data_IF_997768372656
#
_entry.id   IF_997768372656
#
_cell.length_a   1.000
_cell.length_b   1.000
_cell.length_c   1.000
_cell.angle_alpha   90.00
_cell.angle_beta   90.00
_cell.angle_gamma   90.00
#
_symmetry.space_group_name_H-M   'P 1'
#
loop_
_entity.id
_entity.type
_entity.pdbx_description
1 polymer ?
#
# COMPACT_ATOMS: atom_id res chain seq x y z
N UNK A 1 13.76 -19.55 24.98
CA UNK A 1 13.00 -18.14 24.73
C UNK A 1 13.70 -17.15 25.26
N UNK A 2 14.43 -16.91 26.58
CA UNK A 2 15.11 -15.68 27.11
C UNK A 2 16.43 -15.47 26.34
N UNK A 3 17.21 -16.19 26.30
CA UNK A 3 18.43 -15.92 25.59
C UNK A 3 18.13 -15.61 24.10
N UNK A 4 17.40 -16.10 23.03
CA UNK A 4 17.51 -15.09 21.88
C UNK A 4 16.42 -13.72 21.95
N UNK A 5 15.84 -13.84 22.98
CA UNK A 5 15.34 -12.26 22.97
C UNK A 5 16.21 -11.18 23.83
N UNK A 6 16.87 -11.53 24.77
CA UNK A 6 18.05 -10.80 25.11
C UNK A 6 19.21 -10.58 23.74
N UNK A 7 19.50 -11.24 23.13
CA UNK A 7 20.33 -11.15 22.17
C UNK A 7 19.98 -10.10 21.04
N UNK A 8 18.45 -10.35 20.44
CA UNK A 8 17.58 -9.50 19.74
C UNK A 8 17.96 -7.93 20.24
N UNK A 9 18.00 -7.88 21.51
CA UNK A 9 17.74 -6.61 21.98
C UNK A 9 19.11 -6.11 22.84
N UNK A 10 20.40 -6.44 22.65
CA UNK A 10 21.87 -6.39 22.60
C UNK A 10 21.89 -5.78 21.27
N UNK A 11 21.60 -6.65 20.14
CA UNK A 11 21.85 -6.24 18.86
C UNK A 11 21.25 -5.03 17.97
N UNK A 12 19.64 -4.87 18.77
CA UNK A 12 19.28 -3.35 18.69
C UNK A 12 19.75 -2.00 19.29
N UNK A 13 20.09 -2.51 20.36
CA UNK A 13 20.75 -1.24 21.11
C UNK A 13 22.01 -0.88 20.75
N UNK A 14 22.65 -1.81 20.14
CA UNK A 14 24.00 -1.26 19.09
C UNK A 14 23.86 -1.10 18.17
N UNK A 15 22.40 -1.21 17.19
CA UNK A 15 22.07 -0.54 16.11
C UNK A 15 21.56 0.55 16.34
N UNK A 16 21.01 0.73 17.34
CA UNK A 16 20.93 2.31 18.01
C UNK A 16 21.90 3.19 18.17
N UNK A 17 22.49 2.48 18.99
CA UNK A 17 24.05 3.62 19.18
C UNK A 17 24.65 4.16 18.11
N UNK A 18 24.92 2.83 16.48
CA UNK A 18 25.59 3.19 15.55
C UNK A 18 24.52 4.39 15.06
N UNK A 19 23.69 4.40 15.27
CA UNK A 19 22.49 5.66 14.39
C UNK A 19 22.22 7.24 15.09
N UNK A 20 22.68 6.62 16.33
CA UNK A 20 21.80 7.91 17.15
C UNK A 20 22.71 9.34 16.69
N UNK A 21 24.06 9.50 15.67
CA UNK A 21 23.96 10.46 15.53
C UNK A 21 24.53 10.39 14.22
N UNK A 22 23.86 9.76 12.92
CA UNK A 22 24.11 9.86 11.95
C UNK A 22 23.38 10.87 11.66
N UNK A 23 23.44 11.80 10.47
CA UNK A 23 22.59 12.94 9.91
C UNK A 23 21.88 12.10 8.89
N UNK A 24 21.10 13.06 7.71
CA UNK A 24 20.40 12.52 6.89
C UNK A 24 21.53 11.89 6.05
N UNK A 25 22.35 12.43 5.64
CA UNK A 25 23.16 12.61 4.45
C UNK A 25 23.92 11.06 4.51
N UNK A 26 24.07 10.95 5.58
CA UNK A 26 25.18 10.02 6.19
C UNK A 26 24.51 8.65 6.20
N UNK A 27 22.72 8.74 6.56
CA UNK A 27 22.10 7.27 6.47
C UNK A 27 21.67 7.19 4.97
N UNK A 28 21.52 8.41 4.55
CA UNK A 28 20.90 8.20 2.93
C UNK A 28 22.23 7.53 2.04
N UNK A 29 23.71 8.02 1.73
CA UNK A 29 24.92 7.40 1.11
C UNK A 29 24.99 5.96 1.87
N UNK A 30 24.89 5.25 3.19
CA UNK A 30 25.19 4.22 3.42
C UNK A 30 23.96 3.06 3.08
N UNK A 31 24.64 2.80 1.95
CA UNK A 31 23.72 1.50 0.78
C UNK A 31 23.83 0.42 1.99
N UNK A 32 24.21 -0.29 2.80
CA UNK A 32 23.65 -1.44 3.61
C UNK A 32 22.64 -0.96 4.57
N UNK A 33 23.04 0.52 5.03
CA UNK A 33 22.55 0.47 6.00
C UNK A 33 20.75 0.82 5.60
N UNK A 34 20.38 1.40 4.84
CA UNK A 34 19.56 1.43 3.28
C UNK A 34 18.87 0.64 3.22
N UNK A 35 19.03 -0.41 2.17
CA UNK A 35 18.79 -1.74 2.16
C UNK A 35 18.22 -2.20 3.27
N UNK A 36 19.01 -2.54 4.54
CA UNK A 36 18.25 -3.40 5.67
C UNK A 36 17.58 -2.59 6.28
N UNK A 37 16.96 -1.53 6.17
CA UNK A 37 16.11 -0.47 6.75
C UNK A 37 14.66 -0.83 5.67
N UNK A 38 15.00 -0.73 4.46
CA UNK A 38 13.62 -1.16 3.92
C UNK A 38 13.11 -2.55 3.38
N UNK A 39 14.43 -3.29 3.08
CA UNK A 39 14.29 -4.98 3.77
C UNK A 39 13.06 -5.31 5.02
N UNK A 40 13.22 -4.57 6.02
CA UNK A 40 12.81 -4.75 7.35
C UNK A 40 10.94 -4.23 7.28
N UNK A 41 11.29 -2.99 6.68
CA UNK A 41 9.96 -2.11 5.60
C UNK A 41 8.98 -3.65 4.96
N UNK A 42 9.72 -4.28 4.14
CA UNK A 42 9.43 -4.86 3.38
C UNK A 42 8.72 -6.05 4.25
N UNK A 43 9.07 -6.88 4.95
CA UNK A 43 9.16 -7.97 5.77
C UNK A 43 8.12 -7.53 7.05
N UNK A 44 7.32 -6.54 7.20
CA UNK A 44 6.43 -5.99 7.76
C UNK A 44 7.44 -6.00 9.57
N UNK A 45 8.69 -5.83 9.64
CA UNK A 45 9.69 -5.66 11.15
C UNK A 45 9.26 -4.00 11.57
N UNK A 46 8.42 -4.07 11.41
CA UNK A 46 7.88 -2.25 12.23
C UNK A 46 8.28 -2.00 13.49
N UNK A 47 8.05 -3.08 14.51
CA UNK A 47 8.84 -2.97 15.55
C UNK A 47 10.03 -2.69 15.77
N UNK A 48 10.87 -3.50 14.70
CA UNK A 48 12.26 -2.99 14.60
C UNK A 48 12.48 -1.52 14.25
N UNK A 49 11.58 -1.10 13.07
CA UNK A 49 12.06 0.31 12.34
C UNK A 49 11.46 1.59 13.52
N UNK A 50 10.18 1.02 14.24
CA UNK A 50 10.25 2.03 15.39
C UNK A 50 10.80 1.78 16.32
N UNK A 51 11.50 1.09 16.75
CA UNK A 51 12.66 0.92 17.47
C UNK A 51 13.85 2.10 16.93
N UNK A 52 14.58 1.91 15.73
CA UNK A 52 15.82 2.44 15.20
C UNK A 52 14.84 4.03 15.08
N UNK A 53 14.24 3.99 14.64
CA UNK A 53 13.40 5.68 14.56
C UNK A 53 13.30 6.42 16.09
N UNK A 54 12.91 5.71 16.89
CA UNK A 54 13.21 6.27 18.08
C UNK A 54 14.86 6.86 18.56
N UNK A 55 15.47 6.10 18.17
CA UNK A 55 17.04 6.60 18.52
C UNK A 55 17.35 7.55 17.35
N UNK A 56 17.19 7.83 16.38
CA UNK A 56 17.04 8.81 15.41
C UNK A 56 16.12 8.98 13.94
N UNK A 57 15.25 10.42 14.05
CA UNK A 57 14.49 10.14 13.40
C UNK A 57 14.51 10.57 11.90
N UNK A 58 15.84 10.51 11.93
CA UNK A 58 16.31 10.97 10.20
C UNK A 58 16.19 9.86 9.86
N UNK A 59 16.18 8.60 10.21
CA UNK A 59 16.00 6.78 9.32
C UNK A 59 14.49 7.33 8.38
N UNK A 60 13.41 8.07 9.06
CA UNK A 60 11.84 8.38 8.14
C UNK A 60 12.02 9.23 7.03
N UNK A 61 12.95 9.88 6.77
CA UNK A 61 13.30 10.98 5.93
C UNK A 61 13.80 10.24 4.49
N UNK A 62 15.21 9.29 4.97
CA UNK A 62 15.73 8.72 3.92
C UNK A 62 14.62 7.64 3.17
N UNK A 63 15.40 7.27 1.51
CA UNK A 63 14.38 7.01 0.85
C UNK A 63 15.24 6.10 -0.07
N UNK A 64 14.06 4.75 -0.47
CA UNK A 64 14.57 3.70 -1.54
C UNK A 64 15.32 4.59 -2.87
N UNK A 65 15.43 2.78 -3.43
CA UNK A 65 15.62 3.67 -4.60
C UNK A 65 14.64 3.94 -5.89
N UNK A 66 13.43 4.53 -5.11
CA UNK A 66 12.44 4.33 -6.16
C UNK A 66 11.74 5.83 -5.35
N UNK A 67 12.96 6.63 -4.70
CA UNK A 67 12.75 7.60 -4.27
C UNK A 67 11.57 7.67 -3.59
N UNK A 68 11.14 6.43 -2.36
CA UNK A 68 10.01 6.28 -1.37
C UNK A 68 10.64 6.21 -0.17
N UNK A 69 10.05 7.00 0.75
CA UNK A 69 9.99 6.92 1.93
C UNK A 69 9.47 5.92 3.25
N UNK A 70 10.02 5.64 3.76
CA UNK A 70 9.78 4.18 4.64
C UNK A 70 8.26 4.49 4.64
N UNK A 71 7.24 5.21 5.23
CA UNK A 71 6.24 5.34 5.42
C UNK A 71 5.37 5.05 4.06
N UNK A 72 6.00 5.31 2.98
CA UNK A 72 5.60 5.23 1.23
C UNK A 72 5.68 3.35 1.17
N UNK A 73 6.77 2.83 1.39
CA UNK A 73 7.06 1.73 1.22
C UNK A 73 6.37 0.84 1.86
N UNK A 74 5.79 1.27 3.04
CA UNK A 74 5.21 0.47 4.39
C UNK A 74 3.58 0.13 4.01
N UNK A 75 3.39 1.57 3.02
CA UNK A 75 1.90 1.35 2.40
C UNK A 75 1.80 0.63 1.19
N UNK A 76 2.51 1.03 0.20
CA UNK A 76 2.73 -0.31 -0.71
C UNK A 76 2.59 -1.21 0.04
N UNK A 77 3.23 -1.63 0.67
CA UNK A 77 3.16 -3.13 1.13
C UNK A 77 2.29 -3.92 2.28
N UNK A 78 0.95 -2.72 2.21
CA UNK A 78 -0.10 -2.76 3.11
C UNK A 78 0.13 -3.50 4.45
N UNK A 79 1.16 -2.68 5.14
CA UNK A 79 1.52 -3.25 6.62
C UNK A 79 0.62 -1.80 7.50
N UNK A 80 -0.78 -2.73 7.37
CA UNK A 80 -2.25 -0.95 7.45
C UNK A 80 -1.79 -1.40 9.47
N UNK A 81 -1.86 -1.73 10.30
CA UNK A 81 -2.05 -1.57 11.78
C UNK A 81 -0.58 -1.01 11.90
N UNK A 82 0.34 -1.12 11.07
CA UNK A 82 2.13 -1.05 11.77
C UNK A 82 2.13 0.48 11.15
N UNK A 83 2.01 1.02 9.98
CA UNK A 83 2.40 2.20 9.08
C UNK A 83 1.46 2.73 9.98
N UNK A 84 0.19 3.04 10.51
CA UNK A 84 -0.49 4.19 11.58
C UNK A 84 0.28 4.24 13.10
N UNK A 85 0.47 2.91 13.24
CA UNK A 85 1.35 3.05 14.79
C UNK A 85 2.58 4.41 14.81
N UNK A 86 3.48 4.06 13.30
CA UNK A 86 5.00 4.72 12.88
C UNK A 86 4.20 6.05 12.61
N UNK A 87 3.35 6.49 12.12
CA UNK A 87 2.65 7.93 12.17
C UNK A 87 2.10 8.54 13.15
N UNK A 88 1.39 7.65 14.21
CA UNK A 88 1.15 8.29 15.39
C UNK A 88 2.41 8.82 16.43
N UNK A 89 3.29 8.33 16.13
CA UNK A 89 4.87 8.38 16.64
C UNK A 89 5.57 9.85 16.13
N UNK A 90 4.51 10.51 15.11
CA UNK A 90 4.89 11.65 14.49
C UNK A 90 3.77 12.70 14.86
N UNK A 91 4.24 14.43 15.44
CA UNK A 91 3.81 15.48 14.97
C UNK A 91 2.96 15.41 13.48
N UNK A 92 2.00 16.56 14.32
CA UNK A 92 0.88 17.50 12.83
C UNK A 92 1.88 17.68 11.48
N UNK A 93 3.12 18.58 12.01
CA UNK A 93 3.92 18.79 10.87
C UNK A 93 4.42 17.71 10.05
N UNK A 94 4.88 16.89 10.60
CA UNK A 94 5.89 15.31 10.06
C UNK A 94 4.26 14.81 9.50
N UNK A 95 3.41 14.73 9.40
CA UNK A 95 2.10 14.17 8.80
C UNK A 95 2.04 14.56 7.49
N UNK A 96 2.05 16.13 7.51
CA UNK A 96 1.89 16.98 6.31
C UNK A 96 3.10 16.98 5.53
N UNK A 97 4.21 16.68 5.75
CA UNK A 97 5.62 16.69 4.86
C UNK A 97 5.88 15.12 4.68
N UNK A 98 5.47 13.90 5.24
CA UNK A 98 5.10 12.62 4.95
C UNK A 98 3.79 12.48 3.56
N UNK A 99 3.05 13.12 3.72
CA UNK A 99 1.93 13.08 2.86
C UNK A 99 2.22 13.36 1.20
N UNK A 100 3.09 14.84 1.42
CA UNK A 100 3.53 15.60 0.56
C UNK A 100 5.16 15.28 -0.59
N UNK A 101 5.61 14.56 0.20
CA UNK A 101 6.63 13.69 -0.28
C UNK A 101 5.89 13.01 -1.72
N UNK A 102 7.05 12.95 -2.68
CA UNK A 102 6.55 12.44 -4.15
C UNK A 102 7.70 11.36 -4.41
N UNK A 103 7.39 10.24 -4.47
CA UNK A 103 8.78 9.28 -5.49
C UNK A 103 9.45 9.39 -6.63
N UNK A 104 10.02 8.65 -7.24
CA UNK A 104 10.97 9.60 -8.62
C UNK A 104 9.75 9.44 -10.04
N UNK A 105 8.61 9.01 -9.68
CA UNK A 105 7.75 9.14 -10.61
C UNK A 105 6.83 10.21 -10.49
N UNK A 106 6.55 10.68 -9.35
CA UNK A 106 5.48 11.87 -8.68
C UNK A 106 4.49 11.04 -8.41
N UNK A 107 4.78 10.07 -7.70
CA UNK A 107 3.48 9.59 -7.63
C UNK A 107 3.63 9.82 -5.80
N UNK A 108 2.38 10.70 -5.36
CA UNK A 108 2.12 10.59 -4.15
C UNK A 108 1.70 9.14 -3.27
N UNK A 109 1.69 9.51 -2.30
CA UNK A 109 0.76 8.47 -1.58
C UNK A 109 -0.12 7.52 -1.57
N UNK A 110 -1.47 8.31 -2.20
CA UNK A 110 -2.23 7.94 -3.06
C UNK A 110 -2.40 6.74 -4.23
N UNK A 111 -1.59 7.36 -5.59
CA UNK A 111 -0.75 7.22 -6.54
C UNK A 111 -0.52 5.78 -5.76
N UNK A 112 0.45 5.37 -4.88
CA UNK A 112 1.24 4.72 -4.27
C UNK A 112 0.42 3.22 -4.31
N UNK A 113 -0.51 3.96 -3.00
CA UNK A 113 -1.63 2.57 -2.88
C UNK A 113 -3.01 2.39 -3.85
N UNK A 114 -2.76 3.27 -4.96
CA UNK A 114 -3.42 2.83 -5.82
C UNK A 114 -3.54 2.27 -6.88
N UNK A 115 -1.91 1.63 -6.93
CA UNK A 115 -1.02 0.69 -7.81
C UNK A 115 -1.03 -0.94 -6.90
N UNK A 116 -0.78 -1.77 -7.70
CA UNK A 116 -0.55 -3.25 -7.31
C UNK A 116 0.96 -3.34 -7.18
N UNK A 117 1.92 -3.07 -6.49
CA UNK A 117 3.03 -3.85 -6.25
C UNK A 117 3.52 -4.89 -5.95
N UNK A 118 4.77 -5.82 -6.61
CA UNK A 118 4.74 -6.88 -6.41
C UNK A 118 4.76 -7.19 -4.80
N UNK A 119 4.96 -6.63 -3.83
CA UNK A 119 5.06 -6.70 -2.50
C UNK A 119 3.06 -6.66 -2.07
N UNK A 120 2.55 -6.25 -3.03
CA UNK A 120 0.58 -5.71 -2.67
C UNK A 120 0.57 -7.30 -2.97
N UNK A 121 1.04 -7.86 -4.23
CA UNK A 121 0.53 -9.25 -4.91
C UNK A 121 0.41 -10.18 -3.39
N UNK A 122 1.43 -10.50 -3.28
CA UNK A 122 1.83 -11.35 -2.30
C UNK A 122 1.19 -11.43 -1.10
N UNK A 123 0.40 -10.66 -0.46
CA UNK A 123 0.06 -10.23 0.51
C UNK A 123 -2.13 -10.36 0.14
N UNK A 124 -2.34 -9.78 -1.19
CA UNK A 124 -3.51 -9.86 -1.47
C UNK A 124 -3.31 -11.62 -1.94
N UNK A 125 -2.57 -12.33 -2.54
CA UNK A 125 -3.17 -13.35 -2.84
C UNK A 125 -3.68 -14.27 -1.93
N UNK A 126 -3.49 -13.88 -0.57
CA UNK A 126 -3.69 -14.85 0.33
C UNK A 126 -5.41 -14.64 0.46
N UNK A 127 -6.19 -13.73 0.34
CA UNK A 127 -7.49 -13.07 -0.16
C UNK A 127 -8.06 -14.06 -0.70
N UNK A 128 -8.74 -14.86 -0.69
CA UNK A 128 -10.24 -15.67 -1.16
C UNK A 128 -10.83 -14.71 -2.12
N UNK A 129 -10.56 -14.68 -3.08
CA UNK A 129 -11.25 -13.88 -3.88
C UNK A 129 -11.49 -12.44 -4.42
N UNK A 130 -11.84 -12.58 -5.58
CA UNK A 130 -11.79 -10.78 -6.21
C UNK A 130 -12.63 -9.58 -5.44
N UNK A 131 -14.05 -10.18 -5.25
CA UNK A 131 -14.40 -9.34 -4.72
C UNK A 131 -14.24 -8.51 -3.15
N UNK A 132 -13.79 -9.52 -1.90
CA UNK A 132 -12.90 -9.30 -0.65
C UNK A 132 -11.36 -8.55 -1.20
N UNK A 133 -10.55 -8.96 -2.24
CA UNK A 133 -9.96 -8.35 -2.51
C UNK A 133 -9.55 -6.68 -2.69
N UNK A 134 -10.84 -6.75 -4.09
CA UNK A 134 -11.36 -5.31 -4.19
C UNK A 134 -11.77 -4.45 -3.26
N UNK A 135 -12.51 -5.45 -2.29
CA UNK A 135 -12.88 -4.36 -1.05
C UNK A 135 -11.75 -4.07 -0.02
N UNK A 136 -11.30 -4.90 0.11
CA UNK A 136 -10.34 -4.41 0.81
C UNK A 136 -9.28 -3.01 0.29
N UNK A 137 -8.49 -3.30 -1.13
CA UNK A 137 -8.05 -2.45 -1.71
C UNK A 137 -8.92 -0.86 -1.42
N UNK A 138 -10.03 -1.16 -2.07
CA UNK A 138 -10.91 0.22 -1.41
C UNK A 138 -11.05 0.64 0.23
N UNK A 139 -10.89 0.32 0.89
CA UNK A 139 -10.70 0.28 2.50
C UNK A 139 -9.69 1.15 2.37
N UNK A 140 -8.30 0.10 1.83
CA UNK A 140 -6.97 0.42 2.47
C UNK A 140 -7.09 2.15 1.95
N UNK A 141 -7.59 2.33 0.44
CA UNK A 141 -7.12 3.95 -0.77
C UNK A 141 -7.97 4.95 0.38
N UNK A 142 -9.07 4.32 0.85
CA UNK A 142 -9.81 5.28 1.74
C UNK A 142 -9.19 5.74 3.19
N UNK A 143 -8.46 4.91 3.57
CA UNK A 143 -8.10 5.15 5.08
C UNK A 143 -6.99 5.81 4.49
N UNK A 144 -5.96 5.62 3.65
CA UNK A 144 -5.29 6.43 3.33
C UNK A 144 -5.43 7.91 3.17
N UNK A 145 -6.53 7.85 1.88
CA UNK A 145 -7.21 9.30 1.95
C UNK A 145 -7.74 10.31 3.03
N UNK A 146 -8.07 9.45 3.74
CA UNK A 146 -8.64 10.24 4.87
C UNK A 146 -7.50 10.85 5.78
N UNK A 147 -6.32 10.78 5.81
CA UNK A 147 -5.17 10.69 6.60
C UNK A 147 -4.26 11.67 5.57
N UNK A 148 -4.32 11.61 4.36
CA UNK A 148 -3.94 12.78 3.31
C UNK A 148 -4.31 14.30 4.02
N UNK A 149 -3.24 15.52 4.20
CA UNK A 149 -3.73 16.34 4.56
C UNK A 149 -4.46 17.69 3.62
N UNK A 150 -3.65 17.27 2.46
CA UNK A 150 -3.76 18.35 1.35
C UNK A 150 -4.96 17.69 0.35
N UNK A 151 -5.87 17.97 0.58
CA UNK A 151 -7.44 17.51 -0.71
C UNK A 151 -6.69 17.62 -2.30
N UNK A 152 -6.33 18.68 -2.40
CA UNK A 152 -5.28 18.80 -3.97
C UNK A 152 -4.51 16.95 -4.56
N UNK A 153 -4.03 16.57 -3.43
CA UNK A 153 -3.55 15.05 -3.60
C UNK A 153 -4.17 13.93 -4.34
N UNK A 154 -5.85 14.27 -4.51
CA UNK A 154 -6.46 13.67 -5.31
C UNK A 154 -6.79 13.65 -6.62
N UNK A 155 -6.10 14.99 -7.24
CA UNK A 155 -6.69 15.34 -8.41
C UNK A 155 -4.68 15.67 -8.70
N UNK A 156 -3.62 15.40 -8.14
CA UNK A 156 -2.44 15.98 -8.52
C UNK A 156 -2.13 14.57 -9.64
N UNK A 157 -0.99 14.81 -10.86
CA UNK A 157 -1.06 13.74 -12.26
C UNK A 157 0.62 13.28 -11.95
N UNK A 158 0.57 12.12 -12.01
CA UNK A 158 2.23 11.00 -11.61
C UNK A 158 2.42 11.43 -13.08
N UNK A 159 3.40 11.10 -13.04
CA UNK A 159 4.68 11.24 -14.07
C UNK A 159 4.19 9.26 -15.33
N UNK A 160 3.92 8.57 -14.35
CA UNK A 160 3.92 7.10 -15.08
C UNK A 160 2.82 6.99 -15.64
N UNK A 161 1.23 7.10 -15.01
CA UNK A 161 0.33 6.83 -15.41
C UNK A 161 -0.60 8.03 -16.11
N UNK A 162 0.38 9.54 -15.99
CA UNK A 162 -0.22 10.88 -16.92
C UNK A 162 -1.54 10.96 -16.14
N UNK A 163 -2.10 10.52 -15.12
CA UNK A 163 -3.49 10.50 -13.90
C UNK A 163 -3.77 10.77 -12.91
N UNK A 164 -4.45 10.99 -12.48
CA UNK A 164 -5.01 11.28 -10.71
C UNK A 164 -5.04 9.70 -10.58
N UNK A 165 -4.73 9.89 -8.30
CA UNK A 165 -4.85 8.65 -7.75
C UNK A 165 -5.71 7.83 -8.23
N UNK A 166 -7.40 8.46 -8.43
CA UNK A 166 -8.24 7.63 -8.29
C UNK A 166 -8.34 6.59 -9.75
N UNK A 167 -8.18 7.54 -10.58
CA UNK A 167 -8.01 6.99 -12.10
C UNK A 167 -6.94 5.64 -12.30
N UNK A 168 -5.90 6.08 -11.60
CA UNK A 168 -4.84 4.94 -11.64
C UNK A 168 -5.12 3.59 -10.71
N UNK A 169 -6.00 3.92 -9.27
CA UNK A 169 -6.41 2.81 -8.80
C UNK A 169 -7.51 2.37 -9.93
N UNK A 170 -8.52 2.67 -10.37
CA UNK A 170 -9.58 1.74 -11.48
C UNK A 170 -8.75 1.51 -12.97
N UNK A 171 -7.78 1.70 -12.90
CA UNK A 171 -6.93 0.97 -13.89
C UNK A 171 -6.27 -0.48 -13.23
N UNK A 172 -5.41 -0.09 -12.08
CA UNK A 172 -4.73 -1.19 -11.49
C UNK A 172 -5.36 -2.21 -11.16
N UNK A 173 -7.14 -1.78 -10.82
CA UNK A 173 -7.98 -3.05 -10.35
C UNK A 173 -9.12 -3.40 -11.31
N UNK A 174 -9.17 -2.88 -12.14
CA UNK A 174 -10.04 -3.05 -13.33
C UNK A 174 -10.42 -4.76 -13.37
N UNK A 175 -9.72 -5.37 -13.52
CA UNK A 175 -9.70 -7.17 -13.66
C UNK A 175 -10.16 -7.53 -12.03
N UNK A 176 -10.17 -6.97 -11.14
CA UNK A 176 -10.64 -7.26 -9.90
C UNK A 176 -12.40 -7.13 -10.27
N UNK A 177 -12.59 -5.83 -10.76
CA UNK A 177 -13.78 -5.21 -11.18
C UNK A 177 -14.71 -5.83 -11.64
N UNK A 178 -13.96 -6.33 -12.92
CA UNK A 178 -14.81 -7.61 -13.67
C UNK A 178 -15.26 -8.59 -13.43
N UNK A 179 -13.96 -9.50 -12.81
CA UNK A 179 -14.61 -10.71 -12.00
C UNK A 179 -15.45 -10.58 -10.86
N UNK A 180 -15.42 -9.62 -10.30
CA UNK A 180 -16.59 -9.08 -8.68
C UNK A 180 -18.07 -8.93 -10.01
N UNK A 181 -18.73 -8.35 -11.25
CA UNK A 181 -19.34 -8.32 -11.77
C UNK A 181 -19.53 -9.53 -12.48
N UNK A 182 -18.83 -10.45 -12.96
CA UNK A 182 -19.32 -11.55 -13.63
C UNK A 182 -19.78 -12.70 -12.82
N UNK A 183 -18.97 -12.36 -11.02
CA UNK A 183 -19.65 -13.37 -10.01
C UNK A 183 -21.08 -13.10 -9.54
N UNK A 184 -21.47 -12.04 -9.60
CA UNK A 184 -22.60 -11.16 -9.49
C UNK A 184 -23.71 -11.89 -10.46
N UNK A 185 -23.32 -11.26 -11.61
CA UNK A 185 -24.33 -11.98 -12.66
C UNK A 185 -24.60 -13.49 -12.65
N UNK A 186 -23.38 -14.31 -12.23
CA UNK A 186 -23.55 -16.00 -12.42
C UNK A 186 -24.25 -16.31 -11.01
N UNK A 187 -24.25 -15.57 -9.95
CA UNK A 187 -24.95 -15.40 -8.67
C UNK A 187 -26.74 -15.00 -9.15
N UNK A 188 -27.06 -14.01 -9.83
CA UNK A 188 -28.15 -14.12 -9.95
C UNK A 188 -28.81 -14.29 -10.96
N UNK A 189 -28.12 -15.25 -12.08
CA UNK A 189 -28.69 -15.93 -12.86
C UNK A 189 -29.28 -17.11 -12.44
N UNK A 190 -28.50 -17.45 -11.30
CA UNK A 190 -28.46 -18.93 -10.47
C UNK A 190 -29.90 -19.30 -9.79
N UNK A 191 -30.16 -17.60 -9.60
CA UNK A 191 -31.04 -17.11 -8.51
C UNK A 191 -32.66 -17.15 -9.43
N UNK A 192 -32.92 -16.98 -10.13
CA UNK A 192 -33.85 -15.92 -10.83
C UNK A 192 -34.44 -16.76 -11.54
N UNK A 193 -33.54 -17.97 -12.05
CA UNK A 193 -33.71 -18.90 -13.37
C UNK A 193 -33.93 -20.58 -13.04
N UNK A 194 -32.89 -21.15 -12.01
CA UNK A 194 -32.99 -21.95 -11.37
C UNK A 194 -32.18 -23.16 -12.34
N UNK A 195 -31.45 -22.31 -12.97
CA UNK A 195 -30.70 -22.56 -14.32
C UNK A 195 -29.67 -23.63 -14.25
N UNK A 196 -29.50 -25.04 -14.45
CA UNK A 196 -28.56 -25.44 -14.33
C UNK A 196 -27.88 -25.80 -15.43
N UNK A 197 -27.40 -25.09 -16.49
CA UNK A 197 -26.99 -24.63 -17.46
C UNK A 197 -25.39 -24.55 -17.53
N UNK A 198 -25.09 -25.14 -18.39
CA UNK A 198 -23.42 -25.35 -18.32
C UNK A 198 -23.33 -24.76 -20.07
N UNK A 199 -24.29 -23.15 -20.22
CA UNK A 199 -24.28 -22.54 -21.56
C UNK A 199 -23.17 -21.04 -21.21
N UNK A 200 -22.71 -20.90 -20.48
CA UNK A 200 -21.87 -19.72 -20.02
C UNK A 200 -20.64 -19.83 -21.13
N UNK A 201 -20.47 -20.46 -22.10
CA UNK A 201 -19.36 -20.06 -22.99
C UNK A 201 -19.69 -19.37 -24.22
N UNK A 202 -21.23 -18.79 -24.60
CA UNK A 202 -21.31 -17.72 -25.84
C UNK A 202 -22.44 -16.58 -25.27
N UNK A 203 -21.81 -15.40 -25.97
CA UNK A 203 -22.18 -13.55 -25.54
C UNK A 203 -23.69 -13.57 -26.00
N UNK A 204 -24.28 -14.54 -26.01
CA UNK A 204 -26.13 -14.27 -26.56
C UNK A 204 -26.50 -13.84 -25.75
N UNK A 205 -26.75 -14.09 -24.08
CA UNK A 205 -27.35 -13.88 -23.10
C UNK A 205 -28.05 -12.14 -22.72
N UNK A 206 -27.19 -11.65 -22.95
CA UNK A 206 -26.66 -10.19 -22.40
C UNK A 206 -27.75 -9.30 -22.95
N UNK A 207 -27.87 -9.62 -24.28
CA UNK A 207 -28.71 -8.42 -25.54
C UNK A 207 -30.55 -8.41 -24.88
N UNK A 208 -30.71 -8.27 -24.04
CA UNK A 208 -32.08 -8.29 -23.53
C UNK A 208 -32.77 -6.96 -22.54
N UNK A 209 -31.41 -6.68 -21.79
CA UNK A 209 -31.67 -6.27 -20.83
C UNK A 209 -30.89 -4.44 -21.26
N UNK A 210 -30.61 -4.22 -22.10
CA UNK A 210 -30.01 -2.56 -22.60
C UNK A 210 -31.22 -1.36 -22.79
N UNK A 211 -32.91 -2.08 -22.41
CA UNK A 211 -33.68 -0.73 -23.05
C UNK A 211 -34.31 -0.46 -21.11
N UNK A 212 -33.38 -0.11 -20.56
CA UNK A 212 -34.45 0.39 -19.40
C UNK A 212 -33.25 1.59 -18.51
N UNK A 213 -32.64 2.12 -19.46
CA UNK A 213 -32.44 3.47 -18.91
C UNK A 213 -31.94 4.68 -19.86
N UNK A 214 -33.68 5.44 -19.89
CA UNK A 214 -33.56 6.81 -20.63
C UNK A 214 -33.34 7.65 -19.66
#
# INVERSE_FOLDING_TARGET
MKLIHTRIHEFLHCMCKVMKNKDITQMQDDILLRSAIFRAVEQGKVEFIAHMGKANRNIYQITNEQDMTVFQSAADCRHEEKIYSLAYLYGFFDRIEIFRRRDKFDNNMLHIVGTFSSFAQTRVDNIRGAALQLQRERQWFKEVESRTVEPDSLEEINHTDQAPPRTVFTKYHKELMKERGRKVNERNCNFLYGCRCSCCHYDVCCSIHSSRWK
#
